data_IF_673881172304
#
_entry.id   IF_673881172304
#
_cell.length_a   1.000
_cell.length_b   1.000
_cell.length_c   1.000
_cell.angle_alpha   90.00
_cell.angle_beta   90.00
_cell.angle_gamma   90.00
#
_symmetry.space_group_name_H-M   'P 1'
#
loop_
_entity.id
_entity.type
_entity.pdbx_description
1 polymer ?
#
# COMPACT_ATOMS: atom_id res chain seq x y z
N UNK A 1 15.13 -21.65 16.45
CA UNK A 1 15.36 -20.80 16.69
C UNK A 1 14.87 -20.18 18.25
N UNK A 2 13.69 -19.63 18.31
CA UNK A 2 13.05 -19.65 19.15
C UNK A 2 12.01 -20.72 20.22
N UNK A 3 11.80 -21.43 19.16
CA UNK A 3 11.19 -23.03 20.19
C UNK A 3 12.18 -23.69 20.67
N UNK A 4 13.56 -23.69 20.19
CA UNK A 4 14.65 -24.36 21.01
C UNK A 4 15.18 -23.38 21.62
N UNK A 5 15.27 -22.08 21.73
CA UNK A 5 15.20 -21.05 23.06
C UNK A 5 14.23 -21.65 24.15
N UNK A 6 13.12 -21.48 24.06
CA UNK A 6 12.32 -22.03 25.09
C UNK A 6 12.15 -23.31 25.35
N UNK A 7 12.36 -24.31 24.57
CA UNK A 7 12.80 -25.06 25.06
C UNK A 7 13.35 -25.66 25.73
N UNK A 8 14.86 -25.26 25.61
CA UNK A 8 16.20 -25.73 26.37
C UNK A 8 15.67 -24.85 27.74
N UNK A 9 15.53 -23.45 27.92
CA UNK A 9 14.94 -22.65 28.92
C UNK A 9 13.50 -23.43 30.04
N UNK A 10 12.82 -23.91 29.43
CA UNK A 10 11.78 -24.03 30.11
C UNK A 10 11.76 -25.89 30.48
N UNK A 11 12.67 -26.47 29.94
CA UNK A 11 12.36 -27.77 30.15
C UNK A 11 12.42 -28.62 31.52
N UNK A 12 13.29 -27.83 32.58
CA UNK A 12 13.74 -27.96 33.68
C UNK A 12 11.92 -27.56 34.77
N UNK A 13 11.29 -27.09 33.94
CA UNK A 13 10.42 -26.00 35.00
C UNK A 13 8.98 -26.62 35.08
N UNK A 14 8.68 -27.85 34.12
CA UNK A 14 7.52 -28.64 33.77
C UNK A 14 7.88 -30.18 33.10
N UNK A 15 6.66 -30.77 32.56
CA UNK A 15 6.66 -32.48 31.98
C UNK A 15 7.51 -32.34 31.05
N UNK A 16 8.18 -32.55 30.09
CA UNK A 16 8.52 -32.54 28.64
C UNK A 16 7.63 -32.56 27.82
N UNK A 17 6.36 -33.64 27.93
CA UNK A 17 4.99 -33.88 27.07
C UNK A 17 4.26 -32.85 26.96
N UNK A 18 4.11 -32.26 28.30
CA UNK A 18 3.09 -30.84 28.59
C UNK A 18 4.04 -29.77 27.63
N UNK A 19 6.02 -29.41 27.92
CA UNK A 19 5.98 -28.58 27.47
C UNK A 19 6.31 -28.58 25.70
N UNK A 20 6.44 -29.54 24.99
CA UNK A 20 6.38 -30.08 23.44
C UNK A 20 4.79 -29.62 23.21
N UNK A 21 4.04 -30.17 23.78
CA UNK A 21 2.53 -29.84 23.21
C UNK A 21 2.31 -28.10 23.53
N UNK A 22 2.74 -27.56 24.01
CA UNK A 22 2.81 -25.92 24.40
C UNK A 22 3.70 -25.20 23.27
N UNK A 23 4.74 -26.23 23.17
CA UNK A 23 5.48 -25.52 21.55
C UNK A 23 5.04 -25.63 20.41
N UNK A 24 4.29 -26.72 20.48
CA UNK A 24 3.75 -27.40 19.10
C UNK A 24 2.73 -26.53 18.90
N UNK A 25 1.95 -25.90 20.03
CA UNK A 25 0.55 -25.16 19.42
C UNK A 25 1.09 -23.92 19.59
N UNK A 26 2.32 -23.19 19.72
CA UNK A 26 2.72 -21.73 19.69
C UNK A 26 3.49 -22.07 18.15
N UNK A 27 3.82 -22.71 17.49
CA UNK A 27 4.32 -22.77 16.37
C UNK A 27 3.16 -23.16 15.54
N UNK A 28 2.25 -23.80 16.08
CA UNK A 28 0.78 -23.62 14.73
C UNK A 28 0.35 -22.54 14.64
N UNK A 29 0.33 -21.26 15.70
CA UNK A 29 -0.27 -20.10 15.84
C UNK A 29 1.01 -18.57 14.69
N UNK A 30 2.22 -19.41 14.93
CA UNK A 30 3.20 -18.45 13.85
C UNK A 30 3.49 -18.74 12.60
N UNK A 31 2.90 -20.45 12.27
CA UNK A 31 3.06 -20.78 10.82
C UNK A 31 2.34 -20.05 9.96
N UNK A 32 1.29 -19.08 10.06
CA UNK A 32 0.93 -18.49 9.36
C UNK A 32 1.53 -16.99 8.59
N UNK A 33 2.35 -16.51 9.90
CA UNK A 33 3.05 -15.47 10.03
C UNK A 33 4.56 -15.82 9.06
N UNK A 34 5.20 -16.78 9.00
CA UNK A 34 5.69 -17.80 8.56
C UNK A 34 5.70 -17.97 6.75
N UNK A 35 4.56 -18.45 6.54
CA UNK A 35 4.32 -18.81 4.87
C UNK A 35 4.23 -17.37 4.43
N UNK A 36 3.39 -15.87 5.31
CA UNK A 36 3.36 -14.85 4.99
C UNK A 36 4.79 -14.28 4.24
N UNK A 37 5.51 -14.05 5.40
CA UNK A 37 6.69 -13.53 4.74
C UNK A 37 7.72 -14.57 4.00
N UNK A 38 7.40 -15.65 4.01
CA UNK A 38 8.13 -16.33 2.53
C UNK A 38 7.26 -15.99 1.52
N UNK A 39 6.51 -15.99 1.29
CA UNK A 39 4.92 -16.07 -0.06
C UNK A 39 4.60 -14.94 -0.57
N UNK A 40 4.97 -13.48 0.33
CA UNK A 40 4.68 -12.43 0.13
C UNK A 40 3.02 -12.41 -0.49
N UNK A 41 2.57 -12.75 -0.44
CA UNK A 41 0.83 -13.22 -1.14
C UNK A 41 -0.03 -12.89 0.14
N UNK A 42 -1.69 -12.42 0.04
CA UNK A 42 -2.90 -12.83 0.00
C UNK A 42 -3.04 -14.36 0.35
N UNK A 43 -2.65 -15.08 1.77
CA UNK A 43 -3.56 -16.46 2.17
C UNK A 43 -4.70 -17.01 1.77
N UNK A 44 -5.15 -18.26 1.75
CA UNK A 44 -6.12 -18.48 1.04
C UNK A 44 -7.41 -18.45 2.14
N UNK A 45 -6.73 -18.76 3.40
CA UNK A 45 -7.26 -18.69 4.76
C UNK A 45 -6.93 -17.41 5.78
N UNK A 46 -8.05 -16.38 6.02
CA UNK A 46 -7.96 -15.79 6.84
C UNK A 46 -7.42 -15.68 8.06
N UNK A 47 -6.84 -14.68 8.92
CA UNK A 47 -6.46 -14.99 10.31
C UNK A 47 -7.42 -14.71 11.19
N UNK A 48 -6.94 -15.43 12.16
CA UNK A 48 -7.75 -14.97 13.03
C UNK A 48 -7.04 -13.47 13.82
N UNK A 49 -8.15 -12.99 14.60
CA UNK A 49 -7.80 -11.57 15.17
C UNK A 49 -6.41 -11.63 15.76
N UNK A 50 -6.11 -11.99 16.78
CA UNK A 50 -4.75 -12.38 17.55
C UNK A 50 -3.64 -12.76 16.40
N UNK A 51 -3.82 -13.76 15.48
CA UNK A 51 -2.49 -13.84 14.99
C UNK A 51 -2.30 -12.37 13.96
N UNK A 52 -3.31 -11.52 13.57
CA UNK A 52 -3.15 -10.45 13.01
C UNK A 52 -2.42 -9.52 14.32
N UNK A 53 -2.97 -8.89 15.21
CA UNK A 53 -2.37 -8.44 16.65
C UNK A 53 -1.19 -8.88 16.87
N UNK A 54 -0.58 -10.10 17.14
CA UNK A 54 0.67 -10.80 17.09
C UNK A 54 1.45 -10.41 16.01
N UNK A 55 1.43 -10.31 14.95
CA UNK A 55 1.99 -10.13 13.85
C UNK A 55 2.06 -8.52 13.27
N UNK A 56 1.12 -7.70 14.06
CA UNK A 56 1.37 -6.12 13.44
C UNK A 56 2.62 -5.98 15.15
N UNK A 57 2.17 -6.29 16.09
CA UNK A 57 3.08 -5.78 17.28
C UNK A 57 4.67 -6.74 17.02
N UNK A 58 5.00 -7.65 16.64
CA UNK A 58 5.99 -8.44 16.30
C UNK A 58 6.74 -7.18 15.40
N UNK A 59 6.53 -6.32 14.06
CA UNK A 59 6.89 -5.95 13.03
C UNK A 59 7.31 -4.30 13.81
N UNK A 60 6.10 -3.85 14.87
CA UNK A 60 6.03 -2.50 15.86
C UNK A 60 7.04 -2.18 16.28
N UNK A 61 7.53 -3.63 16.82
CA UNK A 61 8.64 -3.36 17.73
C UNK A 61 9.80 -3.73 17.52
N UNK A 62 9.58 -3.27 15.49
CA UNK A 62 11.35 -2.80 14.95
C UNK A 62 11.60 -1.70 15.12
N UNK A 63 10.17 -1.04 15.61
CA UNK A 63 10.78 0.56 14.79
C UNK A 63 11.88 1.44 15.71
N UNK A 64 12.34 2.56 15.41
CA UNK A 64 13.13 2.73 16.32
C UNK A 64 12.56 3.56 17.73
N UNK A 65 11.50 3.98 17.66
CA UNK A 65 10.92 4.61 18.14
C UNK A 65 10.43 3.75 19.61
N UNK A 66 10.78 2.60 19.61
CA UNK A 66 10.46 0.96 20.62
C UNK A 66 11.88 0.86 21.04
N UNK A 67 12.99 1.83 20.94
CA UNK A 67 14.70 1.30 21.50
C UNK A 67 14.46 2.41 22.89
N UNK A 68 14.46 1.70 23.93
CA UNK A 68 14.81 2.16 25.63
C UNK A 68 16.03 3.01 25.27
N UNK A 69 16.92 2.25 24.81
CA UNK A 69 18.68 2.97 24.73
C UNK A 69 18.35 3.92 23.82
N UNK A 70 17.49 4.55 22.79
CA UNK A 70 17.78 5.92 21.86
C UNK A 70 17.88 7.20 22.16
N UNK A 71 18.66 8.20 22.47
CA UNK A 71 18.69 9.35 23.02
C UNK A 71 17.19 10.64 22.58
N UNK A 72 17.01 9.80 21.32
CA UNK A 72 15.77 10.43 20.89
C UNK A 72 15.45 11.95 20.67
N UNK A 73 16.86 12.81 19.87
CA UNK A 73 17.19 13.73 20.18
C UNK A 73 16.42 14.70 18.62
N UNK A 74 15.60 14.12 17.46
CA UNK A 74 15.39 14.70 16.45
C UNK A 74 13.70 15.36 16.85
N UNK A 75 13.81 16.24 15.85
CA UNK A 75 12.17 16.80 15.87
C UNK A 75 10.89 15.61 15.23
N UNK A 76 11.48 14.72 14.68
CA UNK A 76 10.64 13.79 14.26
C UNK A 76 11.21 12.38 14.82
N UNK A 77 10.85 11.93 16.39
CA UNK A 77 11.34 10.75 16.59
C UNK A 77 9.75 9.98 17.38
N UNK A 78 9.28 9.80 16.59
CA UNK A 78 7.73 9.02 16.78
C UNK A 78 7.06 9.05 18.57
N UNK A 79 7.20 10.25 19.03
CA UNK A 79 6.85 10.32 20.44
C UNK A 79 5.32 10.22 20.41
N UNK A 80 4.61 9.98 21.04
CA UNK A 80 3.29 9.58 21.30
C UNK A 80 2.75 9.72 22.70
N UNK A 81 1.71 10.99 22.83
CA UNK A 81 1.58 10.80 24.05
C UNK A 81 0.43 10.54 24.67
N UNK A 82 -0.25 9.14 23.52
CA UNK A 82 -1.42 8.45 24.56
C UNK A 82 -1.41 7.49 23.59
N UNK A 83 -1.34 6.87 24.57
CA UNK A 83 -1.35 5.24 24.09
C UNK A 83 -2.83 4.28 23.57
N UNK A 84 -3.57 5.22 23.44
CA UNK A 84 -4.93 4.99 22.70
C UNK A 84 -4.44 5.71 21.05
N UNK A 85 -3.82 6.34 20.63
CA UNK A 85 -3.58 7.01 19.64
C UNK A 85 -2.69 6.17 19.41
N UNK A 86 -1.32 5.66 19.97
CA UNK A 86 -0.71 4.55 19.35
C UNK A 86 -1.14 2.90 18.64
N UNK A 87 -2.67 2.74 19.72
CA UNK A 87 -3.25 1.76 19.18
C UNK A 87 -3.77 1.67 18.68
N UNK A 88 -4.47 2.99 17.56
CA UNK A 88 -5.23 3.26 16.37
C UNK A 88 -3.97 2.51 15.56
N UNK A 89 -3.00 3.01 15.64
CA UNK A 89 -1.58 2.91 14.19
C UNK A 89 -1.40 1.37 14.53
N UNK A 90 -1.80 1.00 15.71
CA UNK A 90 -1.21 -0.91 15.79
C UNK A 90 0.39 -0.54 16.12
N UNK A 91 0.79 0.28 17.01
CA UNK A 91 1.90 0.66 17.30
C UNK A 91 3.05 1.15 16.38
N UNK A 92 2.26 1.46 15.21
CA UNK A 92 3.60 2.32 13.75
C UNK A 92 3.57 4.17 13.86
N UNK A 93 4.17 4.45 14.64
CA UNK A 93 4.38 5.87 14.82
C UNK A 93 5.05 6.88 14.04
N UNK A 94 5.67 6.08 13.21
CA UNK A 94 6.62 7.12 12.21
C UNK A 94 5.75 7.12 10.83
N UNK A 95 4.79 6.57 10.46
CA UNK A 95 4.29 6.16 9.38
C UNK A 95 5.18 5.62 8.06
N UNK A 96 5.09 5.42 6.62
CA UNK A 96 5.37 5.20 5.65
C UNK A 96 6.25 6.34 4.50
N UNK A 97 7.06 5.60 3.84
CA UNK A 97 8.10 6.21 3.56
C UNK A 97 8.80 7.28 3.70
N UNK A 98 9.63 7.72 2.90
CA UNK A 98 10.61 9.15 2.74
C UNK A 98 10.21 10.42 2.37
N UNK A 99 10.70 11.33 3.19
CA UNK A 99 10.35 12.67 2.09
C UNK A 99 10.96 12.61 0.87
N UNK A 100 9.75 12.64 -0.11
CA UNK A 100 9.67 12.63 -1.33
C UNK A 100 9.50 11.18 -2.12
N UNK A 101 9.52 10.49 -1.82
CA UNK A 101 9.12 8.43 -2.12
C UNK A 101 8.43 8.10 -1.05
N UNK A 102 7.35 7.36 -1.41
CA UNK A 102 6.25 6.46 -0.31
C UNK A 102 6.48 5.14 -0.14
N UNK A 103 7.34 4.74 -1.19
CA UNK A 103 7.85 3.38 -1.59
C UNK A 103 8.96 3.18 -0.78
N UNK A 104 10.10 3.94 -0.63
CA UNK A 104 11.42 3.95 0.20
C UNK A 104 11.25 3.53 1.46
N UNK A 105 12.55 2.44 1.77
CA UNK A 105 12.25 2.05 3.56
C UNK A 105 12.54 2.88 4.30
N UNK A 106 11.98 3.40 5.55
CA UNK A 106 12.45 4.21 6.15
C UNK A 106 13.23 3.93 7.27
N UNK A 107 14.48 4.09 7.31
CA UNK A 107 15.50 3.65 8.11
C UNK A 107 15.45 3.97 10.06
N UNK A 108 13.81 4.64 10.07
CA UNK A 108 14.02 4.83 11.44
C UNK A 108 12.48 4.10 11.49
N UNK A 109 11.86 3.17 10.80
CA UNK A 109 11.01 2.60 10.75
C UNK A 109 11.08 1.04 9.83
N UNK A 110 12.06 0.43 10.48
CA UNK A 110 12.23 -0.57 9.68
C UNK A 110 11.25 -1.97 9.70
N UNK A 111 10.42 -2.32 10.60
CA UNK A 111 8.89 -1.99 10.71
C UNK A 111 7.75 -2.02 10.22
N UNK A 112 7.56 -0.72 10.03
CA UNK A 112 6.59 0.03 8.72
C UNK A 112 6.79 -0.15 7.68
N UNK A 113 8.12 -0.58 7.48
CA UNK A 113 8.81 -0.50 6.16
C UNK A 113 8.36 -1.82 5.64
N UNK A 114 8.77 -2.66 6.16
CA UNK A 114 8.63 -4.25 5.70
C UNK A 114 6.77 -4.24 5.76
N UNK A 115 5.88 -3.95 6.46
CA UNK A 115 4.78 -3.59 6.28
C UNK A 115 4.04 -3.34 5.30
N UNK A 116 4.87 -1.42 5.25
CA UNK A 116 4.60 -1.05 3.62
C UNK A 116 4.86 -2.16 2.02
N UNK A 117 5.91 -2.89 2.38
CA UNK A 117 6.07 -3.77 1.28
C UNK A 117 5.50 -4.95 1.30
N UNK A 118 5.07 -5.41 2.14
CA UNK A 118 4.50 -6.51 2.22
C UNK A 118 2.89 -6.46 1.93
N UNK A 119 2.05 -5.45 2.14
CA UNK A 119 1.31 -4.79 1.86
C UNK A 119 1.06 -4.64 0.62
N UNK A 120 1.77 -3.27 -0.21
CA UNK A 120 1.89 -3.98 -1.47
C UNK A 120 2.45 -5.29 -2.36
N UNK A 121 3.07 -5.59 -2.16
CA UNK A 121 3.17 -7.26 -2.65
C UNK A 121 1.75 -7.92 -2.88
N UNK A 122 0.99 -8.13 -1.13
CA UNK A 122 -0.32 -8.31 -1.14
C UNK A 122 -0.90 -8.17 -2.13
N UNK A 123 -1.48 -6.84 -1.51
CA UNK A 123 -2.23 -6.45 -3.40
C UNK A 123 -1.55 -6.66 -4.84
N UNK A 124 -0.34 -6.62 -5.00
CA UNK A 124 -0.53 -7.06 -6.62
C UNK A 124 -0.87 -8.84 -6.78
N UNK A 125 -0.44 -9.54 -5.38
CA UNK A 125 -1.04 -10.96 -5.57
C UNK A 125 -2.26 -11.25 -5.32
N UNK A 126 -2.95 -10.08 -4.90
CA UNK A 126 -4.77 -10.35 -5.14
C UNK A 126 -4.80 -9.64 -6.48
N UNK A 127 -4.39 -8.29 -6.97
CA UNK A 127 -4.90 -8.20 -8.07
C UNK A 127 -4.69 -9.51 -9.33
N UNK A 128 -3.69 -10.22 -9.48
CA UNK A 128 -3.39 -11.28 -10.21
C UNK A 128 -4.20 -12.63 -9.72
N UNK A 129 -4.65 -12.88 -8.71
CA UNK A 129 -5.88 -13.59 -8.28
C UNK A 129 -7.17 -13.30 -8.70
N UNK A 130 -7.76 -12.05 -9.14
CA UNK A 130 -8.87 -11.63 -9.31
C UNK A 130 -9.12 -11.49 -10.86
N UNK A 131 -7.75 -11.66 -12.05
CA UNK A 131 -7.97 -11.74 -13.25
C UNK A 131 -7.05 -10.50 -13.88
N UNK A 132 -5.65 -9.85 -13.24
CA UNK A 132 -5.09 -8.95 -14.06
C UNK A 132 -3.53 -9.78 -13.76
N UNK A 133 -3.51 -11.07 -14.50
CA UNK A 133 -2.07 -11.69 -14.42
C UNK A 133 -0.91 -11.17 -14.90
N UNK A 134 -0.82 -9.76 -15.73
CA UNK A 134 -0.07 -9.37 -16.07
C UNK A 134 0.58 -7.99 -15.72
N UNK A 135 -0.03 -8.00 -14.57
CA UNK A 135 0.35 -6.55 -13.11
C UNK A 135 1.56 -6.80 -13.18
N UNK A 136 2.42 -5.99 -13.54
CA UNK A 136 3.70 -6.30 -12.67
C UNK A 136 4.14 -5.86 -10.92
N UNK A 137 3.37 -4.53 -10.71
CA UNK A 137 3.57 -4.09 -9.51
C UNK A 137 2.15 -3.17 -8.97
N UNK A 138 1.50 -3.13 -7.40
CA UNK A 138 0.26 -1.95 -7.24
C UNK A 138 1.45 -1.91 -6.06
N UNK A 139 1.15 -0.56 -5.70
CA UNK A 139 1.42 0.37 -4.04
C UNK A 139 -0.10 0.64 -3.66
N UNK A 140 -0.03 0.51 -2.20
CA UNK A 140 -1.08 0.50 -1.53
C UNK A 140 -0.72 2.55 -0.93
N UNK A 141 -2.06 3.54 -1.07
CA UNK A 141 -1.47 4.47 -0.68
C UNK A 141 -2.58 5.64 0.66
N UNK A 142 -2.03 6.06 1.27
CA UNK A 142 -3.09 6.07 2.42
C UNK A 142 -3.74 7.45 1.92
N UNK A 143 -4.59 7.55 0.77
CA UNK A 143 -5.21 8.86 -0.10
C UNK A 143 -6.64 7.69 -0.33
N UNK A 144 -7.64 8.91 -1.22
CA UNK A 144 -8.55 7.95 -1.98
C UNK A 144 -8.31 8.09 -2.93
N UNK A 145 -9.61 7.41 -4.51
CA UNK A 145 -9.07 7.24 -5.72
C UNK A 145 -8.89 8.51 -6.25
N UNK A 146 -9.46 9.45 -6.21
CA UNK A 146 -9.59 10.90 -7.06
C UNK A 146 -8.35 11.41 -6.54
N UNK A 147 -7.48 11.34 -5.62
CA UNK A 147 -6.05 11.67 -4.74
C UNK A 147 -5.50 10.98 -5.49
N UNK A 148 -5.46 9.59 -5.51
CA UNK A 148 -4.51 8.87 -6.32
C UNK A 148 -4.14 8.80 -7.78
N UNK A 149 -5.81 9.11 -8.27
CA UNK A 149 -5.36 9.22 -10.18
C UNK A 149 -4.80 10.54 -10.26
N UNK A 150 -4.91 12.26 -9.26
CA UNK A 150 -3.98 13.34 -9.07
C UNK A 150 -2.30 12.60 -9.13
N UNK A 151 -2.08 11.90 -8.35
CA UNK A 151 -0.68 11.37 -7.65
C UNK A 151 -0.33 11.09 -9.48
N UNK A 152 -1.18 9.74 -10.01
CA UNK A 152 -0.75 9.21 -11.00
C UNK A 152 -0.65 10.68 -12.60
N UNK A 153 -1.46 11.86 -12.18
CA UNK A 153 -1.37 12.51 -13.44
C UNK A 153 0.02 13.22 -13.41
N UNK A 154 0.42 13.79 -11.96
CA UNK A 154 1.66 14.26 -11.56
C UNK A 154 2.70 13.70 -11.90
N UNK A 155 3.22 12.30 -11.69
CA UNK A 155 3.69 11.33 -11.89
C UNK A 155 3.86 11.08 -13.51
N UNK A 156 2.60 11.30 -14.55
CA UNK A 156 3.24 11.28 -16.12
C UNK A 156 3.27 13.28 -16.57
N UNK A 157 3.59 13.82 -15.77
CA UNK A 157 3.62 15.47 -15.76
C UNK A 157 5.20 15.75 -15.66
N UNK A 158 5.79 14.87 -14.69
CA UNK A 158 6.88 14.93 -14.45
C UNK A 158 7.88 13.99 -15.01
N UNK A 159 7.67 12.82 -15.54
CA UNK A 159 8.22 12.12 -16.34
C UNK A 159 8.45 12.36 -17.51
N UNK A 160 7.49 13.29 -18.03
CA UNK A 160 7.69 13.91 -19.25
C UNK A 160 8.63 14.74 -19.52
N UNK A 161 8.53 15.85 -18.38
CA UNK A 161 9.23 16.86 -17.94
C UNK A 161 11.01 16.46 -18.37
N UNK A 162 11.36 15.68 -17.62
CA UNK A 162 12.46 14.66 -17.28
C UNK A 162 13.08 14.21 -18.61
N UNK A 163 12.00 13.61 -19.49
CA UNK A 163 12.32 13.34 -20.87
C UNK A 163 12.76 14.43 -21.83
N UNK A 164 11.86 15.80 -21.78
CA UNK A 164 11.95 16.23 -22.32
C UNK A 164 12.47 18.52 -21.84
N UNK A 165 13.43 18.24 -21.80
CA UNK A 165 14.60 19.52 -21.02
C UNK A 165 14.16 20.16 -21.85
N UNK A 166 13.93 21.48 -21.15
CA UNK A 166 13.47 22.72 -22.30
C UNK A 166 12.46 22.82 -23.04
N UNK A 167 12.24 21.71 -23.07
CA UNK A 167 9.90 22.08 -23.88
C UNK A 167 9.79 22.45 -22.86
N UNK A 168 8.60 23.33 -23.07
CA UNK A 168 7.56 23.72 -22.31
C UNK A 168 6.15 22.23 -22.44
N UNK A 169 5.53 21.98 -21.38
CA UNK A 169 4.69 21.42 -21.53
C UNK A 169 3.40 21.37 -21.80
N UNK A 170 2.94 20.82 -22.95
CA UNK A 170 1.97 20.88 -23.75
C UNK A 170 0.58 19.70 -23.50
N UNK A 171 0.80 19.03 -22.78
CA UNK A 171 -0.28 18.09 -22.47
C UNK A 171 -1.05 18.22 -21.19
N UNK A 172 -2.02 19.15 -21.70
CA UNK A 172 -2.74 19.47 -20.92
C UNK A 172 -4.28 18.86 -20.59
N UNK A 173 -4.42 17.78 -21.37
CA UNK A 173 -6.12 17.02 -21.31
C UNK A 173 -5.53 15.98 -20.87
N UNK A 174 -6.46 15.74 -20.18
CA UNK A 174 -7.38 14.30 -19.88
C UNK A 174 -8.44 13.81 -19.96
N UNK A 175 -8.41 12.66 -21.26
CA UNK A 175 -9.57 12.26 -21.85
C UNK A 175 -10.27 11.10 -20.86
N UNK A 176 -11.26 11.92 -20.54
CA UNK A 176 -12.31 10.24 -19.69
C UNK A 176 -13.75 10.21 -20.27
N UNK A 177 -13.99 8.91 -20.83
CA UNK A 177 -15.43 8.80 -21.21
C UNK A 177 -16.40 8.93 -19.78
N UNK A 178 -17.58 9.53 -20.29
CA UNK A 178 -17.79 10.06 -19.14
C UNK A 178 -18.69 9.36 -18.25
N UNK A 179 -18.55 9.69 -17.07
CA UNK A 179 -19.11 8.68 -15.62
C UNK A 179 -18.61 10.21 -14.74
N UNK A 180 -20.26 9.76 -14.43
CA UNK A 180 -21.09 11.48 -13.75
C UNK A 180 -20.63 10.90 -12.06
N UNK A 181 -19.27 10.65 -11.87
CA UNK A 181 -19.09 10.91 -10.94
C UNK A 181 -17.38 11.29 -10.30
N UNK A 182 -17.98 12.64 -8.89
CA UNK A 182 -17.05 13.96 -8.99
C UNK A 182 -15.61 13.38 -8.76
N UNK A 183 -15.39 12.61 -8.14
CA UNK A 183 -13.72 12.36 -7.61
C UNK A 183 -12.85 12.04 -8.76
N UNK A 184 -12.49 11.13 -9.65
CA UNK A 184 -12.00 11.55 -10.76
C UNK A 184 -11.76 12.82 -11.33
N UNK A 185 -12.98 13.27 -11.70
CA UNK A 185 -12.89 14.70 -12.03
C UNK A 185 -12.31 15.98 -11.11
N UNK A 186 -12.44 15.41 -9.96
CA UNK A 186 -11.98 16.45 -9.26
C UNK A 186 -10.35 16.15 -8.64
N UNK A 187 -9.91 15.27 -9.22
CA UNK A 187 -8.15 14.38 -9.16
C UNK A 187 -7.87 14.63 -10.37
N UNK A 188 -8.69 14.97 -11.64
CA UNK A 188 -7.89 15.28 -12.75
C UNK A 188 -7.61 17.47 -12.43
N UNK A 189 -8.65 17.87 -12.26
CA UNK A 189 -8.51 18.80 -11.86
C UNK A 189 -7.29 19.76 -10.60
N UNK A 190 -7.12 19.04 -9.46
CA UNK A 190 -6.31 19.06 -8.75
C UNK A 190 -5.08 18.63 -9.14
N UNK A 191 -4.33 18.30 -10.15
CA UNK A 191 -3.43 18.02 -10.51
C UNK A 191 -3.63 18.93 -11.53
N UNK A 192 -3.75 19.97 -11.66
CA UNK A 192 -3.98 21.11 -13.08
C UNK A 192 -4.28 20.60 -14.48
N UNK A 193 -5.36 19.37 -14.62
CA UNK A 193 -5.32 19.02 -16.00
C UNK A 193 -6.26 19.66 -16.58
N UNK A 194 -6.70 19.43 -17.69
CA UNK A 194 -8.20 19.67 -18.34
C UNK A 194 -9.13 18.65 -18.64
N UNK A 195 -10.15 18.47 -17.96
CA UNK A 195 -10.93 16.90 -18.38
C UNK A 195 -11.88 17.30 -19.53
N UNK A 196 -11.34 16.21 -20.81
CA UNK A 196 -12.05 16.59 -22.01
C UNK A 196 -13.19 15.20 -21.80
N UNK A 197 -14.02 15.59 -21.88
CA UNK A 197 -15.33 14.64 -21.65
C UNK A 197 -16.01 14.03 -22.46
N UNK A 198 -15.96 12.50 -23.06
CA UNK A 198 -16.42 11.70 -24.54
C UNK A 198 -17.89 11.37 -24.07
N UNK A 199 -18.95 11.93 -24.49
CA UNK A 199 -20.03 11.37 -24.34
C UNK A 199 -20.17 10.09 -24.86
N UNK A 200 -20.79 9.45 -23.97
CA UNK A 200 -21.96 8.17 -24.36
C UNK A 200 -22.49 8.47 -25.60
N UNK A 201 -23.36 7.45 -25.71
CA UNK A 201 -24.39 7.09 -26.53
C UNK A 201 -25.62 5.97 -25.89
N UNK A 202 -26.60 5.49 -26.12
CA UNK A 202 -27.91 4.70 -25.59
C UNK A 202 -27.54 3.55 -26.27
N UNK A 203 -27.44 2.49 -25.66
CA UNK A 203 -26.74 1.04 -26.45
C UNK A 203 -28.14 0.00 -25.80
N UNK A 204 -29.18 0.01 -25.65
CA UNK A 204 -30.28 -1.10 -25.38
C UNK A 204 -30.33 -0.37 -23.61
N UNK A 205 -30.53 -1.14 -22.65
CA UNK A 205 -30.55 -0.75 -21.48
C UNK A 205 -29.50 -0.03 -20.76
N UNK A 206 -28.06 0.29 -21.72
CA UNK A 206 -26.98 0.70 -20.96
C UNK A 206 -26.41 2.34 -21.70
N UNK A 207 -25.42 2.31 -21.55
CA UNK A 207 -24.66 3.89 -22.21
C UNK A 207 -23.50 3.09 -22.44
N UNK A 208 -23.05 3.30 -23.73
CA UNK A 208 -21.47 2.86 -24.24
C UNK A 208 -20.61 4.19 -24.63
N UNK A 209 -19.57 4.38 -24.51
CA UNK A 209 -18.77 5.20 -25.03
C UNK A 209 -18.21 4.61 -26.49
N UNK A 210 -18.20 5.12 -27.63
CA UNK A 210 -18.16 4.41 -28.56
C UNK A 210 -16.42 5.15 -29.00
N UNK A 211 -15.76 3.73 -28.66
CA UNK A 211 -14.17 4.00 -28.80
C UNK A 211 -14.01 5.07 -30.31
N UNK A 212 -14.20 5.36 -31.22
CA UNK A 212 -14.30 5.72 -32.35
C UNK A 212 -14.54 7.66 -32.20
N UNK A 213 -15.05 7.43 -30.88
CA UNK A 213 -15.26 9.06 -30.36
C UNK A 213 -13.97 9.35 -29.38
N UNK A 214 -13.80 8.27 -28.60
CA UNK A 214 -12.65 8.70 -27.44
C UNK A 214 -10.86 8.93 -28.55
N UNK A 215 -11.20 7.66 -29.68
CA UNK A 215 -9.96 8.31 -30.90
C UNK A 215 -9.83 9.96 -31.62
N UNK A 216 -11.01 10.26 -31.92
CA UNK A 216 -11.33 11.69 -32.27
C UNK A 216 -11.30 12.80 -31.37
N UNK A 217 -11.11 12.39 -29.83
CA UNK A 217 -10.44 13.28 -28.44
C UNK A 217 -9.32 13.20 -28.31
N UNK A 218 -8.04 12.21 -28.76
CA UNK A 218 -7.06 12.60 -28.86
C UNK A 218 -6.01 13.18 -29.85
N UNK A 219 -5.93 14.57 -28.97
CA UNK A 219 -4.83 15.39 -29.29
C UNK A 219 -3.30 15.50 -28.89
N UNK A 220 -2.88 16.34 -29.78
CA UNK A 220 -1.47 16.92 -28.82
C UNK A 220 -1.23 17.32 -27.88
N UNK A 221 -2.34 17.61 -27.23
CA UNK A 221 -2.75 18.04 -26.07
C UNK A 221 -2.86 17.08 -25.31
N UNK A 222 -2.76 15.71 -25.62
CA UNK A 222 -3.49 14.68 -24.49
C UNK A 222 -2.42 14.00 -23.91
N UNK A 223 -2.42 14.15 -22.41
CA UNK A 223 -1.38 13.48 -21.17
C UNK A 223 -1.84 11.93 -21.00
N UNK A 224 -3.22 11.70 -20.97
CA UNK A 224 -3.77 10.58 -20.38
C UNK A 224 -5.47 10.26 -20.77
N UNK A 225 -5.86 8.69 -20.92
CA UNK A 225 -7.42 8.77 -20.98
C UNK A 225 -7.44 7.96 -19.63
N UNK A 226 -8.59 8.51 -19.07
CA UNK A 226 -8.67 8.36 -17.75
C UNK A 226 -10.37 6.89 -17.69
N UNK A 227 -10.48 5.72 -17.93
CA UNK A 227 -11.89 5.23 -17.78
C UNK A 227 -11.75 4.59 -16.30
N UNK A 228 -13.13 5.18 -15.80
CA UNK A 228 -13.61 4.27 -14.28
C UNK A 228 -14.35 3.30 -14.75
#
# INVERSE_FOLDING_TARGET
MMKDFLRDKLQDMMDKGILERGLMILDDQLDPIRRLLDQRCVPDTGWTPKQIDLFLAMLSSMDTDKDDRAARVGEREGRTASDHVLSLASGFSHGIGRSGEIAAVQPKAAGGSILNELTSRMATSMLKKIGLPAIDSAIVLPMATGMSIGLCLAAIHQEWVDKNPGTPWQRTDVIMPRVDHKSPLKGIKLAGFTPVIVEGEVDGDGVIVPLERIRKAITGKTAAIIST
#
